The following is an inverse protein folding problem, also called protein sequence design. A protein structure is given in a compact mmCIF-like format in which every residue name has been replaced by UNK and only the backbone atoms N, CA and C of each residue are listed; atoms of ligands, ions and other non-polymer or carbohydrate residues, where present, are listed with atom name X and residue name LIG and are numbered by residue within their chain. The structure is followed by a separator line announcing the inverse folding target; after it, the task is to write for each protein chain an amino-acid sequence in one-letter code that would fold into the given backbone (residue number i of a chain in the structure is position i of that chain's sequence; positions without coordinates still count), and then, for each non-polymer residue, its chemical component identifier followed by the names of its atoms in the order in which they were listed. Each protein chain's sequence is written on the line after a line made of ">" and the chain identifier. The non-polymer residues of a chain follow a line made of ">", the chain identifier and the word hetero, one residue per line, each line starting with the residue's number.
data_IF_251761709660
#
_entry.id   IF_251761709660
#
_cell.length_a   1.000
_cell.length_b   1.000
_cell.length_c   1.000
_cell.angle_alpha   90.00
_cell.angle_beta   90.00
_cell.angle_gamma   90.00
#
_symmetry.space_group_name_H-M   'P 1'
#
loop_
_entity.id
_entity.type
_entity.pdbx_description
1 polymer ?
#
# COMPACT_ATOMS: atom_id res chain seq x y z
N UNK A 1 19.77 10.01 -0.65
CA UNK A 1 18.55 10.37 0.85
C UNK A 1 17.42 10.81 0.35
N UNK A 2 16.59 10.57 0.64
CA UNK A 2 14.73 11.20 0.44
C UNK A 2 15.29 12.84 0.57
N UNK A 3 14.76 13.46 0.05
CA UNK A 3 14.53 14.99 0.23
C UNK A 3 13.46 15.07 1.59
N UNK A 4 12.46 14.99 2.09
CA UNK A 4 12.39 14.38 3.04
C UNK A 4 12.75 14.24 4.76
N UNK A 5 13.96 13.00 4.30
CA UNK A 5 14.44 13.14 5.24
C UNK A 5 15.70 14.02 5.58
N UNK A 6 16.52 14.55 4.31
CA UNK A 6 17.28 15.87 4.22
C UNK A 6 16.80 16.82 5.32
N UNK A 7 15.56 16.91 4.83
CA UNK A 7 14.88 18.08 5.70
C UNK A 7 14.70 18.11 7.22
N UNK A 8 14.76 16.87 7.85
CA UNK A 8 14.65 16.39 8.95
C UNK A 8 16.35 16.60 9.88
N UNK A 9 17.27 16.28 8.97
CA UNK A 9 18.74 15.88 9.27
C UNK A 9 19.26 17.71 9.08
N UNK A 10 18.74 18.47 8.41
CA UNK A 10 18.82 19.94 9.31
C UNK A 10 18.12 20.67 10.34
N UNK A 11 17.19 19.86 10.89
CA UNK A 11 16.91 20.24 12.37
C UNK A 11 17.53 19.21 13.44
N UNK A 12 18.40 18.29 13.09
CA UNK A 12 19.24 16.63 14.05
C UNK A 12 19.18 17.19 15.61
N UNK A 13 19.21 18.68 16.13
CA UNK A 13 19.88 18.19 17.32
C UNK A 13 17.92 18.38 18.07
N UNK A 14 17.33 18.14 17.69
CA UNK A 14 15.89 17.93 17.96
C UNK A 14 15.10 16.73 18.08
N UNK A 15 16.32 15.69 17.40
CA UNK A 15 15.67 14.17 17.38
C UNK A 15 16.84 13.47 17.88
N UNK A 16 17.69 13.69 18.33
CA UNK A 16 19.29 13.26 18.92
C UNK A 16 19.36 12.44 20.55
N UNK A 17 18.04 13.13 21.05
CA UNK A 17 18.63 12.99 23.03
C UNK A 17 17.31 12.73 23.56
N UNK A 18 16.45 11.71 22.89
CA UNK A 18 15.28 10.82 23.56
C UNK A 18 14.86 9.47 22.44
N UNK A 19 14.01 8.47 22.63
CA UNK A 19 13.63 8.02 22.44
C UNK A 19 12.63 8.24 20.77
N UNK A 20 12.88 8.40 19.80
CA UNK A 20 12.21 8.89 18.08
C UNK A 20 11.28 7.73 17.51
N UNK A 21 10.28 7.86 17.76
CA UNK A 21 9.73 7.08 16.51
C UNK A 21 9.30 7.59 15.02
N UNK A 22 9.99 7.09 13.92
CA UNK A 22 9.82 7.22 12.57
C UNK A 22 8.64 6.50 11.81
N UNK A 23 7.37 7.03 11.67
CA UNK A 23 6.31 6.67 10.87
C UNK A 23 6.27 7.02 9.49
N UNK A 24 6.49 5.77 8.54
CA UNK A 24 6.67 6.22 6.88
C UNK A 24 7.57 6.37 6.44
N UNK A 25 9.09 6.50 7.16
CA UNK A 25 9.95 6.26 7.29
C UNK A 25 10.30 5.63 5.57
N UNK A 26 11.25 7.00 4.83
CA UNK A 26 11.62 6.30 3.07
C UNK A 26 12.81 4.84 3.69
N UNK A 27 12.99 4.34 2.84
CA UNK A 27 14.29 3.35 2.84
C UNK A 27 15.68 3.77 2.38
N UNK A 28 16.02 4.98 3.13
CA UNK A 28 17.49 5.67 3.27
C UNK A 28 18.27 5.66 3.97
N UNK A 29 18.91 6.57 4.63
CA UNK A 29 20.11 6.10 5.28
C UNK A 29 19.59 6.95 6.79
N UNK A 30 18.34 7.90 6.98
CA UNK A 30 18.42 8.28 7.90
C UNK A 30 17.90 7.57 9.05
N UNK A 31 17.87 6.50 9.49
CA UNK A 31 18.42 5.52 10.76
C UNK A 31 19.38 5.11 11.28
N UNK A 32 20.49 5.42 10.03
CA UNK A 32 21.50 5.30 10.37
C UNK A 32 22.37 6.58 11.15
N UNK A 33 21.81 7.92 10.62
CA UNK A 33 21.89 9.11 11.52
C UNK A 33 21.07 9.54 13.07
N UNK A 34 20.20 8.64 13.06
CA UNK A 34 18.97 8.57 14.41
C UNK A 34 19.44 7.28 15.28
N UNK A 35 20.53 7.36 16.34
CA UNK A 35 20.86 5.87 16.49
C UNK A 35 19.77 5.40 17.75
N UNK A 36 18.64 6.24 18.11
CA UNK A 36 17.82 6.56 19.15
C UNK A 36 16.82 6.43 18.77
N UNK A 37 15.96 6.50 17.09
CA UNK A 37 15.11 6.65 16.35
C UNK A 37 14.92 4.70 16.20
N UNK A 38 13.34 4.66 16.21
CA UNK A 38 12.30 3.33 15.56
C UNK A 38 11.87 3.58 14.20
N UNK A 39 11.68 3.18 13.52
CA UNK A 39 11.29 2.88 12.22
C UNK A 39 10.10 1.89 12.26
N UNK A 40 8.67 2.50 12.05
CA UNK A 40 7.55 2.25 11.59
C UNK A 40 6.74 2.41 9.92
N UNK A 41 7.19 1.04 9.51
CA UNK A 41 6.51 0.68 7.90
C UNK A 41 5.40 0.08 7.79
N UNK A 42 4.59 0.55 6.77
CA UNK A 42 3.80 -0.38 6.35
C UNK A 42 3.60 -0.55 5.25
N UNK A 43 5.07 0.05 4.07
CA UNK A 43 5.23 -0.35 2.60
C UNK A 43 6.28 -1.73 2.92
N UNK A 44 5.79 -2.75 2.27
CA UNK A 44 6.87 -4.04 2.74
C UNK A 44 8.11 -3.77 2.19
N UNK A 45 8.50 -3.49 0.73
CA UNK A 45 9.94 -3.20 0.18
C UNK A 45 11.08 -2.37 1.26
N UNK A 46 10.02 -1.03 1.34
CA UNK A 46 10.83 0.17 2.28
C UNK A 46 11.26 -0.39 3.48
N UNK A 47 10.12 -1.51 4.04
CA UNK A 47 10.52 -1.85 5.55
C UNK A 47 11.78 -3.40 5.27
N UNK A 48 11.57 -4.13 4.69
CA UNK A 48 12.60 -5.06 3.73
C UNK A 48 14.13 -4.15 3.80
N UNK A 49 14.38 -3.23 3.09
CA UNK A 49 15.72 -2.69 2.91
C UNK A 49 16.01 -2.26 4.14
N UNK A 50 15.37 -1.91 5.20
CA UNK A 50 15.89 -0.80 6.63
C UNK A 50 15.74 -2.11 7.26
N UNK A 51 15.32 -3.18 7.41
CA UNK A 51 15.47 -4.17 8.12
C UNK A 51 16.91 -4.93 7.88
N UNK A 52 16.76 -5.07 6.62
CA UNK A 52 18.64 -5.60 6.15
C UNK A 52 19.74 -4.72 6.49
N UNK A 53 19.68 -3.69 7.05
CA UNK A 53 20.81 -2.95 7.83
C UNK A 53 20.78 -2.31 9.26
N UNK A 54 19.37 -2.10 9.62
CA UNK A 54 18.90 -1.52 11.19
C UNK A 54 18.05 -2.80 11.11
N UNK A 55 17.94 -3.92 11.33
CA UNK A 55 17.43 -5.17 11.69
C UNK A 55 15.62 -5.15 13.06
N UNK A 56 15.98 -4.99 13.93
CA UNK A 56 14.62 -4.74 15.11
C UNK A 56 14.34 -3.32 15.28
N UNK A 57 15.09 -2.58 14.93
CA UNK A 57 14.50 -0.97 15.32
C UNK A 57 13.94 -0.81 14.02
N UNK A 58 13.46 -1.47 12.92
CA UNK A 58 12.29 -1.39 11.93
C UNK A 58 11.26 -2.42 12.43
N UNK A 59 9.97 -2.08 12.18
CA UNK A 59 8.71 -2.69 12.64
C UNK A 59 8.03 -2.36 11.11
N UNK A 60 7.41 -3.59 10.64
CA UNK A 60 6.54 -3.92 9.44
C UNK A 60 5.14 -4.09 10.22
N UNK A 61 3.87 -3.19 10.10
CA UNK A 61 2.60 -3.52 10.55
C UNK A 61 1.78 -2.63 10.46
N UNK A 62 0.66 -3.05 10.20
CA UNK A 62 -0.31 -1.91 9.67
C UNK A 62 -0.97 -1.28 11.17
N UNK A 63 -0.66 -1.84 12.36
CA UNK A 63 -0.66 -1.80 13.78
C UNK A 63 0.62 -0.85 14.62
N UNK A 64 0.29 0.15 15.21
CA UNK A 64 1.27 1.03 15.62
C UNK A 64 2.32 0.02 16.60
N UNK A 65 3.93 0.52 16.95
CA UNK A 65 4.13 -0.12 17.88
C UNK A 65 4.41 0.18 19.47
N UNK A 66 4.08 -0.92 19.81
CA UNK A 66 4.09 -1.29 21.39
C UNK A 66 4.90 -0.33 22.47
N UNK A 67 5.90 -0.11 22.15
CA UNK A 67 7.25 0.93 22.53
C UNK A 67 6.58 2.36 22.98
N UNK A 68 6.99 2.52 23.84
CA UNK A 68 6.66 3.68 24.52
C UNK A 68 7.89 4.66 23.92
N UNK A 69 7.36 5.55 23.47
CA UNK A 69 8.44 7.07 22.44
C UNK A 69 8.41 8.26 23.31
N UNK A 70 9.40 9.39 23.16
CA UNK A 70 9.09 10.51 23.67
C UNK A 70 8.46 11.60 22.34
N UNK A 71 8.98 11.12 21.61
CA UNK A 71 8.44 11.87 20.05
C UNK A 71 8.27 10.97 18.86
N UNK A 72 7.58 11.70 18.08
CA UNK A 72 7.45 10.87 17.01
C UNK A 72 7.43 11.65 15.45
N UNK A 73 8.00 11.47 14.91
CA UNK A 73 7.47 11.69 12.95
C UNK A 73 6.56 11.04 12.42
N UNK A 74 5.91 11.55 11.75
CA UNK A 74 5.01 11.19 10.69
C UNK A 74 5.96 11.60 9.19
N UNK A 75 5.99 10.39 8.49
CA UNK A 75 5.95 11.14 6.67
C UNK A 75 5.03 11.07 6.32
N UNK A 76 4.19 12.26 5.53
CA UNK A 76 3.28 12.52 4.90
C UNK A 76 2.72 10.84 3.84
N UNK A 77 1.81 10.66 4.27
CA UNK A 77 1.01 9.40 3.23
C UNK A 77 0.08 10.42 2.29
N UNK A 78 0.21 9.35 1.41
CA UNK A 78 -0.70 10.43 0.22
C UNK A 78 -2.19 10.33 0.60
N UNK A 79 -2.90 9.70 1.24
CA UNK A 79 -4.47 8.94 1.46
C UNK A 79 -4.50 10.64 2.43
N UNK A 80 -5.38 11.48 2.35
CA UNK A 80 -6.22 12.35 3.29
C UNK A 80 -6.15 11.45 4.75
N UNK A 81 -7.09 10.55 4.67
CA UNK A 81 -7.84 10.09 6.09
C UNK A 81 -7.06 9.23 6.59
N UNK A 82 -5.51 8.71 5.79
CA UNK A 82 -4.70 7.74 6.68
C UNK A 82 -4.18 9.08 7.24
N UNK A 83 -3.90 10.41 7.10
CA UNK A 83 -2.92 11.23 7.83
C UNK A 83 -4.01 11.06 9.27
N UNK A 84 -5.15 11.78 8.75
CA UNK A 84 -5.93 12.00 10.35
C UNK A 84 -6.03 10.59 11.60
N UNK A 85 -5.99 9.59 10.26
CA UNK A 85 -5.77 8.50 11.27
C UNK A 85 -4.47 7.91 12.04
N UNK A 86 -3.25 8.68 11.29
CA UNK A 86 -2.17 8.28 11.78
C UNK A 86 -1.49 9.04 13.12
N UNK A 87 -2.18 10.62 12.92
CA UNK A 87 -1.62 11.50 13.60
C UNK A 87 -2.43 11.47 14.63
N UNK A 88 -3.62 11.01 15.12
CA UNK A 88 -4.44 10.94 16.27
C UNK A 88 -3.74 9.31 16.69
N UNK A 89 -3.40 8.32 15.90
CA UNK A 89 -2.92 7.08 16.77
C UNK A 89 -1.44 7.28 17.16
N UNK A 90 -0.99 8.42 16.59
CA UNK A 90 0.78 8.77 17.32
C UNK A 90 0.77 9.63 18.31
N UNK A 91 -0.38 10.55 18.33
CA UNK A 91 -0.39 11.36 19.32
C UNK A 91 -0.97 10.49 20.56
N UNK A 92 -1.76 9.33 20.58
CA UNK A 92 -2.18 8.69 21.65
C UNK A 92 -1.07 8.24 22.56
N UNK A 93 -0.21 7.52 21.71
CA UNK A 93 0.86 6.89 22.26
C UNK A 93 2.35 8.21 23.25
N UNK A 94 1.89 9.23 22.83
CA UNK A 94 3.10 10.03 23.34
C UNK A 94 1.71 11.19 24.58
N UNK A 95 3.35 11.19 25.59
CA UNK A 95 2.48 12.26 26.70
C UNK A 95 1.88 13.57 26.41
N UNK A 96 1.62 14.31 26.99
CA UNK A 96 1.59 15.61 27.43
C UNK A 96 2.96 16.12 27.22
N UNK A 97 3.31 17.48 26.77
CA UNK A 97 4.31 17.91 26.52
C UNK A 97 5.51 17.31 25.10
N UNK A 98 4.97 16.15 24.68
CA UNK A 98 5.96 15.32 23.95
C UNK A 98 5.45 16.31 22.60
N UNK A 99 6.36 15.71 21.46
CA UNK A 99 6.51 16.81 19.88
C UNK A 99 6.22 15.65 19.31
N UNK A 100 5.25 15.81 18.89
CA UNK A 100 4.46 15.53 17.17
C UNK A 100 5.10 16.28 16.02
N UNK A 101 5.92 15.34 15.09
CA UNK A 101 6.48 16.31 13.89
C UNK A 101 5.78 15.74 12.32
N UNK A 102 5.27 16.53 11.22
CA UNK A 102 4.98 16.10 10.22
C UNK A 102 5.77 16.71 9.20
N UNK A 103 6.67 15.90 8.03
CA UNK A 103 7.20 16.14 7.13
C UNK A 103 6.71 15.80 5.63
N UNK A 104 7.01 16.56 4.81
CA UNK A 104 6.05 16.22 3.85
C UNK A 104 6.74 17.09 2.30
N UNK A 105 5.98 16.78 1.09
CA UNK A 105 6.08 17.35 -0.08
C UNK A 105 5.44 18.37 -0.30
N UNK A 106 5.83 19.64 -0.30
CA UNK A 106 4.50 21.31 -0.67
C UNK A 106 3.86 20.27 -2.09
N UNK A 107 3.41 19.56 -2.82
CA UNK A 107 2.94 19.20 -3.84
C UNK A 107 2.31 18.12 -3.63
N UNK A 108 2.57 17.42 -2.47
CA UNK A 108 2.20 16.29 -1.65
C UNK A 108 1.12 16.65 -0.56
N UNK A 109 0.75 18.25 -0.06
CA UNK A 109 -0.17 18.96 0.18
C UNK A 109 0.15 18.58 1.89
N UNK A 110 1.51 18.71 2.09
CA UNK A 110 1.90 18.73 3.28
C UNK A 110 1.18 20.79 4.32
N UNK A 111 1.06 21.55 3.54
CA UNK A 111 0.37 22.81 4.47
C UNK A 111 -1.38 22.53 4.41
N UNK A 112 -2.29 21.65 3.80
CA UNK A 112 -2.86 21.15 4.40
C UNK A 112 -2.78 20.19 5.11
N UNK A 113 -2.13 19.25 5.25
CA UNK A 113 -1.94 18.13 6.54
C UNK A 113 -1.85 19.07 7.57
N UNK A 114 -1.02 20.21 7.60
CA UNK A 114 -0.90 20.92 8.84
C UNK A 114 -1.72 21.40 9.38
N UNK A 115 -2.89 21.94 9.04
CA UNK A 115 -4.28 21.75 9.64
C UNK A 115 -4.37 20.79 10.62
N UNK A 116 -4.28 19.57 9.81
CA UNK A 116 -4.96 18.82 10.41
C UNK A 116 -3.85 18.38 11.82
N UNK A 117 -2.77 18.40 12.05
CA UNK A 117 -1.95 18.14 13.06
C UNK A 117 -2.16 19.63 13.79
N UNK A 118 -2.49 20.71 13.45
CA UNK A 118 -2.62 21.98 14.30
C UNK A 118 -4.36 21.26 15.12
N UNK A 119 -4.88 20.33 14.80
CA UNK A 119 -6.16 19.91 15.67
C UNK A 119 -5.90 19.18 17.23
N UNK A 120 -4.16 18.87 17.26
CA UNK A 120 -3.70 18.33 18.25
C UNK A 120 -3.06 19.71 19.22
N UNK A 121 -3.02 20.70 19.01
CA UNK A 121 -2.19 21.86 19.32
C UNK A 121 -1.51 22.89 18.60
N UNK A 122 -0.86 23.76 18.84
CA UNK A 122 -0.37 24.88 18.38
C UNK A 122 0.75 24.30 17.18
N UNK A 123 0.43 24.17 15.39
CA UNK A 123 1.20 23.62 14.95
C UNK A 123 2.57 24.88 14.40
N UNK A 124 3.55 24.50 14.63
CA UNK A 124 4.74 25.69 13.74
C UNK A 124 5.40 25.25 12.64
N UNK A 125 5.78 25.85 12.13
CA UNK A 125 6.51 25.43 10.93
C UNK A 125 7.70 25.33 11.00
N UNK A 126 8.71 24.73 11.13
CA UNK A 126 10.31 24.41 11.55
C UNK A 126 11.11 24.78 10.29
N UNK A 127 11.13 24.28 9.27
CA UNK A 127 11.58 24.37 8.56
C UNK A 127 11.17 23.94 6.87
N UNK A 128 11.69 24.25 5.86
CA UNK A 128 11.42 24.40 4.57
C UNK A 128 12.38 24.56 3.08
N UNK A 129 12.68 23.08 3.13
CA UNK A 129 13.69 23.70 1.95
C UNK A 129 13.84 21.82 0.99
N UNK A 130 14.17 21.53 -0.15
CA UNK A 130 14.24 20.67 -1.22
C UNK A 130 12.75 20.04 -1.59
N UNK A 131 11.68 21.41 -1.58
CA UNK A 131 10.32 21.18 -2.48
C UNK A 131 9.98 20.59 -0.76
N UNK A 132 10.06 20.70 0.65
CA UNK A 132 9.61 19.43 1.68
C UNK A 132 9.52 20.83 2.63
N UNK A 133 8.87 20.18 3.56
CA UNK A 133 8.02 21.25 4.45
C UNK A 133 8.14 20.66 6.25
N UNK A 134 8.81 20.46 7.31
CA UNK A 134 8.77 20.16 8.36
C UNK A 134 7.83 21.01 9.52
N UNK A 135 7.11 20.72 10.21
CA UNK A 135 5.98 21.15 10.96
C UNK A 135 5.94 20.55 12.10
N UNK A 136 5.35 21.21 13.15
CA UNK A 136 5.89 20.84 14.62
C UNK A 136 4.65 20.96 15.68
N UNK A 137 3.98 20.12 16.47
CA UNK A 137 3.25 20.73 17.44
C UNK A 137 3.72 19.89 18.58
N UNK A 138 3.50 20.67 19.42
CA UNK A 138 3.27 20.22 21.34
C UNK A 138 2.47 19.67 21.70
N UNK A 139 1.99 18.77 21.99
CA UNK A 139 1.11 18.17 22.67
C UNK A 139 0.29 18.13 23.87
N UNK A 140 -0.66 18.88 24.06
CA UNK A 140 -1.41 20.02 25.59
C UNK A 140 -1.49 18.59 26.54
N UNK A 141 -2.69 17.92 25.79
CA UNK A 141 -3.10 17.09 26.50
C UNK A 141 -3.18 15.77 25.88
N UNK A 142 -3.26 14.61 26.87
CA UNK A 142 -2.88 13.09 26.52
C UNK A 142 -4.60 12.68 25.65
N UNK A 143 -4.46 11.92 24.22
CA UNK A 143 -5.13 11.99 23.70
C UNK A 143 -5.41 10.15 23.78
N UNK A 144 -6.94 10.09 23.86
CA UNK A 144 -7.34 8.44 23.52
C UNK A 144 -6.86 8.07 22.76
N UNK A 145 -6.68 6.35 22.86
CA UNK A 145 -6.83 5.95 21.71
C UNK A 145 -7.88 5.93 20.56
N UNK A 146 -7.54 6.51 18.80
CA UNK A 146 -8.54 6.23 18.47
C UNK A 146 -9.24 5.07 18.05
N UNK A 147 -10.44 4.63 17.51
CA UNK A 147 -10.98 3.31 17.11
C UNK A 147 -10.63 3.32 15.96
N UNK A 148 -10.19 2.06 15.49
CA UNK A 148 -9.65 1.57 13.75
C UNK A 148 -10.76 2.35 12.98
N UNK A 149 -11.00 3.17 12.11
CA UNK A 149 -11.51 3.26 10.88
C UNK A 149 -12.12 2.77 9.58
N UNK A 150 -12.14 1.48 10.20
CA UNK A 150 -12.70 0.50 9.26
C UNK A 150 -14.06 1.22 8.57
N UNK A 151 -13.44 1.25 7.15
CA UNK A 151 -15.37 1.41 6.16
C UNK A 151 -15.34 0.05 6.23
N UNK A 152 -16.73 -0.20 5.62
CA UNK A 152 -17.18 -1.28 5.38
C UNK A 152 -18.24 -1.03 4.80
N UNK A 153 -18.56 -1.88 3.55
CA UNK A 153 -19.29 -1.51 2.11
C UNK A 153 -19.28 -2.91 1.32
N UNK A 154 -20.86 -3.40 0.94
CA UNK A 154 -21.36 -4.42 0.32
C UNK A 154 -21.17 -4.63 -1.10
N UNK A 155 -20.64 -5.55 -1.74
CA UNK A 155 -20.32 -5.35 -2.96
C UNK A 155 -21.31 -6.00 -3.29
N UNK A 156 -22.00 -5.83 -4.19
CA UNK A 156 -22.84 -6.97 -5.17
C UNK A 156 -22.65 -6.71 -6.80
N UNK A 157 -22.52 -7.96 -6.66
CA UNK A 157 -22.17 -8.41 -8.50
C UNK A 157 -22.44 -9.69 -9.17
N UNK A 158 -23.53 -10.10 -9.97
CA UNK A 158 -24.17 -11.15 -10.26
C UNK A 158 -24.84 -11.72 -8.97
N UNK A 159 -24.57 -12.98 -8.69
CA UNK A 159 -25.35 -13.56 -7.81
C UNK A 159 -24.26 -13.58 -5.98
N UNK A 160 -23.33 -12.89 -6.62
CA UNK A 160 -22.42 -12.69 -5.50
C UNK A 160 -23.01 -11.59 -4.28
N UNK A 161 -22.30 -11.81 -3.18
CA UNK A 161 -22.89 -10.57 -1.92
C UNK A 161 -21.52 -11.04 -1.46
N UNK A 162 -20.58 -9.38 -1.43
CA UNK A 162 -19.65 -9.58 -0.44
C UNK A 162 -19.69 -8.45 0.73
N UNK A 163 -19.17 -8.22 1.64
CA UNK A 163 -19.11 -7.35 2.62
C UNK A 163 -17.34 -6.98 2.82
N UNK A 164 -17.28 -5.91 1.83
CA UNK A 164 -15.66 -4.88 1.97
C UNK A 164 -15.38 -4.37 2.87
N UNK A 165 -14.46 -4.95 4.03
CA UNK A 165 -13.76 -3.74 5.22
C UNK A 165 -12.00 -3.09 4.27
N UNK A 166 -12.30 -2.18 4.69
CA UNK A 166 -10.92 -1.45 4.17
C UNK A 166 -10.42 -0.41 5.41
N UNK A 167 -8.86 -0.42 5.74
CA UNK A 167 -8.33 0.84 6.48
C UNK A 167 -8.17 1.99 5.54
N UNK A 168 -8.30 3.14 6.23
CA UNK A 168 -7.78 4.00 5.17
C UNK A 168 -6.50 4.37 4.79
N UNK A 169 -6.68 4.95 3.10
CA UNK A 169 -5.01 4.70 2.71
C UNK A 169 -5.39 3.41 1.68
N UNK A 170 -6.11 2.10 1.48
CA UNK A 170 -6.19 1.47 1.11
C UNK A 170 -6.93 2.02 -0.27
N UNK A 171 -6.36 1.20 -1.45
CA UNK A 171 -7.44 0.99 -2.60
C UNK A 171 -8.82 0.90 -2.95
N UNK A 172 -9.70 1.09 -3.17
CA UNK A 172 -11.30 1.30 -2.94
C UNK A 172 -11.33 1.33 -1.84
N UNK A 173 -10.94 2.18 -0.91
CA UNK A 173 -11.55 2.33 0.44
C UNK A 173 -13.17 3.31 0.07
N UNK A 174 -14.01 2.48 0.35
CA UNK A 174 -15.60 3.11 0.39
C UNK A 174 -16.63 2.22 -0.76
N UNK A 175 -15.87 1.98 -1.57
CA UNK A 175 -16.62 1.71 -2.95
C UNK A 175 -15.51 0.94 -3.92
N UNK A 176 -16.44 -0.05 -4.63
CA UNK A 176 -15.59 -0.63 -5.94
C UNK A 176 -15.15 0.40 -6.73
N UNK A 177 -13.88 0.10 -7.33
CA UNK A 177 -13.22 1.36 -7.95
C UNK A 177 -13.81 0.67 -9.72
N UNK A 178 -13.82 1.83 -10.63
CA UNK A 178 -14.35 1.10 -12.05
C UNK A 178 -13.67 0.29 -12.81
N UNK A 179 -12.27 -0.04 -12.97
CA UNK A 179 -11.45 -0.54 -13.72
C UNK A 179 -11.47 -1.96 -12.23
N UNK A 180 -11.08 -2.07 -11.60
CA UNK A 180 -12.02 -3.03 -10.20
C UNK A 180 -13.29 -3.93 -11.42
N UNK A 181 -14.42 -2.79 -10.75
CA UNK A 181 -15.79 -3.57 -11.48
C UNK A 181 -15.60 -4.38 -13.01
N UNK A 182 -14.86 -3.11 -14.09
CA UNK A 182 -14.47 -3.66 -15.11
C UNK A 182 -14.21 -5.18 -15.53
N UNK A 183 -13.04 -5.41 -14.24
CA UNK A 183 -12.10 -7.09 -14.52
C UNK A 183 -12.62 -7.84 -13.96
N UNK A 184 -13.36 -7.64 -13.00
CA UNK A 184 -14.40 -8.56 -12.66
C UNK A 184 -15.18 -9.14 -13.15
N UNK A 185 -16.28 -8.39 -14.30
CA UNK A 185 -16.97 -8.54 -15.35
C UNK A 185 -16.27 -9.62 -15.88
N UNK A 186 -14.80 -10.23 -16.37
CA UNK A 186 -14.27 -10.45 -17.36
C UNK A 186 -13.37 -11.77 -16.67
N UNK A 187 -13.22 -11.85 -15.59
CA UNK A 187 -12.97 -13.12 -14.54
C UNK A 187 -13.23 -14.37 -15.01
N UNK A 188 -14.17 -14.78 -16.14
CA UNK A 188 -14.99 -15.66 -15.75
C UNK A 188 -14.10 -16.76 -16.71
N UNK A 189 -13.99 -18.11 -16.54
CA UNK A 189 -13.02 -19.25 -17.58
C UNK A 189 -11.57 -18.92 -16.92
N UNK A 190 -11.05 -18.60 -15.82
CA UNK A 190 -9.51 -18.80 -15.85
C UNK A 190 -9.13 -19.99 -15.50
N UNK A 191 -8.12 -20.36 -15.92
CA UNK A 191 -7.55 -21.76 -16.33
C UNK A 191 -6.83 -22.18 -15.21
N UNK A 192 -7.03 -23.77 -14.59
CA UNK A 192 -6.80 -24.20 -13.43
C UNK A 192 -7.06 -24.05 -11.96
N UNK A 193 -6.63 -23.44 -11.31
CA UNK A 193 -6.72 -23.67 -9.11
C UNK A 193 -5.52 -22.84 -8.79
N UNK A 194 -4.70 -22.76 -9.56
CA UNK A 194 -3.67 -22.00 -8.77
C UNK A 194 -3.53 -20.53 -8.93
N UNK A 195 -3.96 -19.52 -7.90
CA UNK A 195 -4.42 -18.12 -8.62
C UNK A 195 -3.67 -17.00 -8.13
N UNK A 196 -3.51 -16.02 -8.19
CA UNK A 196 -2.71 -14.88 -7.36
C UNK A 196 -3.30 -13.99 -7.86
N UNK A 197 -3.80 -12.40 -6.88
CA UNK A 197 -4.24 -11.59 -6.96
C UNK A 197 -3.26 -10.42 -6.88
N UNK A 198 -2.57 -9.76 -7.24
CA UNK A 198 -1.70 -9.20 -7.00
C UNK A 198 -1.95 -7.77 -7.35
N UNK A 199 -1.74 -6.79 -5.90
CA UNK A 199 -1.91 -5.61 -5.60
C UNK A 199 -3.53 -5.68 -5.09
N UNK A 200 -3.65 -6.51 -4.19
CA UNK A 200 -4.91 -7.16 -3.49
C UNK A 200 -5.73 -5.90 -3.04
N UNK A 201 -5.09 -4.52 -2.76
CA UNK A 201 -5.62 -3.59 -2.16
C UNK A 201 -6.25 -4.18 -0.85
N UNK A 202 -7.78 -3.84 -0.78
CA UNK A 202 -9.00 -4.53 0.36
C UNK A 202 -9.45 -5.96 0.01
N UNK A 203 -8.90 -6.96 -0.92
CA UNK A 203 -9.09 -7.98 -1.15
C UNK A 203 -10.41 -7.94 -2.01
N UNK A 204 -11.16 -7.37 -3.16
CA UNK A 204 -12.07 -7.53 -3.62
C UNK A 204 -12.02 -8.61 -4.61
N UNK A 205 -11.18 -8.51 -5.52
CA UNK A 205 -10.46 -9.59 -6.76
C UNK A 205 -10.98 -10.74 -5.77
N UNK A 206 -10.13 -10.84 -4.96
CA UNK A 206 -9.11 -12.29 -4.52
C UNK A 206 -10.51 -12.74 -3.82
N UNK A 207 -11.36 -11.57 -2.93
CA UNK A 207 -12.86 -12.45 -2.43
C UNK A 207 -13.62 -12.75 -3.38
N UNK A 208 -14.12 -12.26 -4.58
CA UNK A 208 -14.46 -12.35 -5.27
C UNK A 208 -14.60 -13.80 -5.89
N UNK A 209 -13.33 -13.99 -6.49
CA UNK A 209 -12.80 -14.88 -6.67
C UNK A 209 -12.63 -16.39 -5.92
N UNK A 210 -12.98 -15.98 -4.68
CA UNK A 210 -12.39 -17.10 -3.90
C UNK A 210 -14.32 -17.63 -3.72
N UNK A 211 -14.79 -16.32 -3.53
CA UNK A 211 -16.20 -16.81 -3.54
C UNK A 211 -16.69 -18.04 -4.44
N UNK A 212 -16.80 -17.02 -5.85
CA UNK A 212 -17.10 -18.24 -6.92
C UNK A 212 -16.95 -19.24 -7.09
N UNK A 213 -15.57 -19.90 -6.71
CA UNK A 213 -14.43 -20.72 -7.17
C UNK A 213 -13.73 -21.44 -5.22
N UNK A 214 -14.38 -22.01 -4.64
CA UNK A 214 -14.22 -22.28 -3.41
C UNK A 214 -12.84 -23.20 -3.21
N UNK A 215 -12.65 -24.27 -4.31
CA UNK A 215 -11.49 -25.25 -4.93
C UNK A 215 -10.54 -24.50 -5.10
N UNK A 216 -10.34 -22.79 -5.66
CA UNK A 216 -9.05 -22.80 -6.00
C UNK A 216 -8.26 -22.53 -4.94
N UNK A 217 -6.93 -22.39 -5.03
CA UNK A 217 -5.82 -21.63 -4.12
C UNK A 217 -5.58 -20.41 -4.81
N UNK A 218 -5.78 -19.73 -4.03
CA UNK A 218 -5.45 -18.00 -4.05
C UNK A 218 -4.25 -17.94 -2.94
N UNK A 219 -3.88 -17.28 -3.71
CA UNK A 219 -3.07 -15.87 -2.99
C UNK A 219 -3.45 -14.83 -3.50
N UNK A 220 -3.27 -13.57 -2.62
CA UNK A 220 -3.64 -12.07 -2.40
C UNK A 220 -1.97 -11.19 -2.02
N UNK A 221 -1.65 -11.14 -2.98
CA UNK A 221 -0.04 -9.85 -2.73
C UNK A 221 -0.47 -8.90 -2.68
N UNK A 222 0.16 -7.72 -1.82
CA UNK A 222 -0.15 -6.78 -1.41
C UNK A 222 1.49 -5.98 -1.24
N UNK A 223 1.75 -4.91 -0.81
CA UNK A 223 3.00 -4.15 -0.89
C UNK A 223 2.13 -3.72 0.43
N UNK A 224 1.52 -3.40 0.99
CA UNK A 224 0.99 -2.40 1.82
C UNK A 224 0.47 -2.97 3.20
N UNK A 225 0.66 -2.88 4.45
CA UNK A 225 0.52 -3.67 5.32
C UNK A 225 -1.62 -3.47 5.70
N UNK A 226 -1.80 -2.06 5.33
CA UNK A 226 -2.85 -1.76 5.52
C UNK A 226 -3.60 -2.40 4.47
N UNK A 227 -3.11 -2.39 3.40
CA UNK A 227 -3.95 -3.74 1.90
C UNK A 227 -4.19 -4.76 2.48
N UNK A 228 -2.70 -5.55 3.26
CA UNK A 228 -2.99 -7.12 3.55
C UNK A 228 -3.95 -6.84 4.53
N UNK A 229 -3.95 -6.45 6.10
CA UNK A 229 -5.18 -6.06 6.77
C UNK A 229 -6.70 -6.00 6.55
N UNK A 230 -6.41 -5.36 5.25
CA UNK A 230 -7.93 -5.07 4.62
C UNK A 230 -8.51 -5.86 4.56
N UNK A 231 -7.59 -6.90 2.98
CA UNK A 231 -7.89 -8.29 2.93
C UNK A 231 -8.41 -9.27 3.47
N UNK A 232 -7.32 -9.67 4.56
CA UNK A 232 -7.77 -10.13 5.37
C UNK A 232 -9.08 -10.00 6.00
N UNK A 233 -9.34 -9.09 6.48
CA UNK A 233 -10.85 -8.72 6.72
C UNK A 233 -12.02 -9.00 6.37
N UNK A 234 -11.24 -8.84 5.13
CA UNK A 234 -12.65 -9.12 3.82
C UNK A 234 -12.69 -10.32 3.61
N UNK A 235 -11.57 -11.20 4.00
CA UNK A 235 -11.91 -12.77 3.58
C UNK A 235 -12.26 -13.53 5.04
N UNK A 236 -12.26 -12.83 6.05
CA UNK A 236 -12.86 -13.31 7.23
C UNK A 236 -14.02 -13.15 7.41
N UNK A 237 -14.78 -11.70 7.11
CA UNK A 237 -15.94 -11.64 6.83
C UNK A 237 -16.73 -12.16 6.29
N UNK A 238 -16.57 -12.54 5.26
CA UNK A 238 -16.68 -13.64 4.47
C UNK A 238 -16.69 -14.74 4.42
N UNK A 239 -16.36 -15.47 5.35
CA UNK A 239 -16.26 -16.69 5.74
C UNK A 239 -15.35 -17.12 4.54
N UNK A 240 -13.96 -16.73 4.03
CA UNK A 240 -13.61 -16.82 3.18
C UNK A 240 -12.17 -17.42 3.35
N UNK A 241 -10.94 -18.25 2.82
CA UNK A 241 -10.01 -19.04 3.09
C UNK A 241 -9.03 -18.52 1.83
N UNK A 242 -7.85 -17.14 1.61
CA UNK A 242 -7.31 -17.35 1.20
C UNK A 242 -5.83 -16.99 1.81
N UNK A 243 -4.26 -17.24 1.36
CA UNK A 243 -3.41 -16.74 1.93
C UNK A 243 -3.11 -15.40 1.65
N UNK A 244 -2.80 -14.49 2.60
CA UNK A 244 -2.90 -13.01 2.40
C UNK A 244 -0.86 -12.87 2.78
N UNK A 245 -0.22 -12.20 1.78
CA UNK A 245 1.17 -12.24 1.99
C UNK A 245 1.54 -10.36 1.64
N UNK A 246 2.57 -9.70 2.39
CA UNK A 246 2.95 -8.51 2.64
C UNK A 246 4.32 -8.84 1.25
N UNK A 247 4.26 -7.97 0.48
CA UNK A 247 5.79 -8.18 -0.93
C UNK A 247 5.43 -6.85 -1.23
N UNK A 248 6.99 -6.37 -2.24
CA UNK A 248 7.00 -5.69 -3.13
C UNK A 248 7.18 -6.38 -4.16
N UNK A 249 7.47 -7.75 -4.61
CA UNK A 249 7.90 -8.70 -5.52
C UNK A 249 7.42 -9.67 -5.72
N UNK A 250 6.95 -10.45 -6.84
CA UNK A 250 7.30 -12.02 -6.85
C UNK A 250 8.28 -12.81 -6.97
N UNK A 251 9.48 -12.50 -6.43
CA UNK A 251 10.96 -13.06 -6.83
C UNK A 251 10.24 -14.59 -5.77
N UNK A 252 10.22 -13.84 -4.53
CA UNK A 252 9.91 -15.37 -3.83
C UNK A 252 8.76 -16.66 -4.38
N UNK A 253 7.82 -16.44 -5.53
CA UNK A 253 6.98 -16.69 -6.00
C UNK A 253 7.67 -18.20 -6.99
N UNK A 254 7.53 -19.16 -6.82
CA UNK A 254 8.15 -19.87 -7.91
C UNK A 254 7.97 -19.99 -9.43
N UNK A 255 9.06 -20.35 -10.29
CA UNK A 255 8.53 -20.69 -11.83
C UNK A 255 7.31 -21.39 -12.16
N UNK A 256 6.82 -21.10 -12.81
CA UNK A 256 5.60 -22.30 -13.43
C UNK A 256 4.69 -22.27 -12.19
N UNK A 257 4.20 -21.60 -11.31
CA UNK A 257 3.75 -22.31 -10.40
C UNK A 257 2.08 -21.67 -10.38
N UNK A 258 1.80 -21.23 -11.07
CA UNK A 258 0.45 -20.38 -10.91
C UNK A 258 -0.24 -20.74 -12.52
N UNK A 259 -1.14 -20.71 -12.13
CA UNK A 259 -2.33 -21.12 -13.61
C UNK A 259 -3.13 -19.58 -14.07
N UNK A 260 -2.84 -18.10 -12.90
CA UNK A 260 -3.39 -17.15 -13.64
C UNK A 260 -3.36 -16.26 -12.72
N UNK A 261 -2.74 -15.14 -13.10
CA UNK A 261 -2.28 -14.01 -12.33
C UNK A 261 -2.93 -12.74 -12.74
N UNK A 262 -3.78 -12.33 -11.67
CA UNK A 262 -4.53 -11.10 -11.84
C UNK A 262 -4.31 -9.68 -11.36
N UNK A 263 -4.34 -8.74 -11.67
CA UNK A 263 -4.12 -7.80 -11.20
C UNK A 263 -4.98 -6.52 -11.69
N UNK A 264 -5.15 -5.62 -10.65
CA UNK A 264 -4.93 -4.02 -11.01
C UNK A 264 -4.44 -3.16 -10.32
N UNK A 265 -2.99 -2.83 -11.10
CA UNK A 265 -2.10 -2.27 -10.51
C UNK A 265 -2.49 -0.79 -10.24
N UNK A 266 -1.43 -0.21 -9.50
CA UNK A 266 -1.89 0.95 -8.81
C UNK A 266 -1.37 2.00 -9.92
N UNK A 267 -1.92 3.36 -10.46
CA UNK A 267 -2.00 4.27 -11.89
C UNK A 267 -1.24 5.33 -11.05
N UNK A 268 -1.25 5.53 -9.51
CA UNK A 268 -0.93 6.74 -8.64
C UNK A 268 0.69 7.28 -8.56
N UNK A 269 1.65 6.91 -9.58
CA UNK A 269 2.92 6.92 -8.60
C UNK A 269 3.80 7.72 -9.74
N UNK A 270 3.17 8.58 -10.40
CA UNK A 270 4.11 8.87 -11.61
C UNK A 270 4.36 8.30 -12.96
N UNK A 271 4.43 8.83 -13.85
CA UNK A 271 4.37 7.61 -15.08
C UNK A 271 5.50 7.24 -15.01
N UNK A 272 7.03 7.31 -14.82
CA UNK A 272 8.11 6.83 -14.73
C UNK A 272 8.13 5.43 -13.76
N UNK A 273 7.20 5.92 -12.67
CA UNK A 273 7.28 4.58 -11.62
C UNK A 273 6.32 3.68 -11.90
N UNK A 274 4.84 4.23 -12.57
CA UNK A 274 4.07 3.00 -12.59
C UNK A 274 4.33 2.49 -13.97
N UNK A 275 5.62 2.82 -15.47
CA UNK A 275 5.44 2.05 -16.25
C UNK A 275 6.78 1.12 -15.46
N UNK A 276 8.11 1.28 -14.39
CA UNK A 276 8.59 0.18 -14.02
C UNK A 276 8.19 -1.10 -13.18
N UNK A 277 6.64 -0.51 -12.39
CA UNK A 277 5.52 -1.80 -11.54
C UNK A 277 5.34 -2.14 -12.91
N UNK A 278 4.89 -1.94 -13.58
CA UNK A 278 4.18 -2.72 -14.57
C UNK A 278 5.35 -3.77 -15.27
N UNK A 279 5.91 -2.94 -16.05
CA UNK A 279 7.03 -3.80 -16.48
C UNK A 279 7.78 -5.32 -15.66
N UNK A 280 7.21 -4.47 -14.50
CA UNK A 280 8.22 -5.79 -13.18
C UNK A 280 7.18 -6.80 -13.02
N UNK A 281 6.07 -6.38 -13.27
CA UNK A 281 4.71 -7.43 -13.20
C UNK A 281 4.93 -8.45 -13.74
N UNK A 282 4.47 -7.50 -15.11
CA UNK A 282 4.39 -8.28 -16.81
C UNK A 282 5.64 -9.48 -16.62
N UNK A 283 6.62 -8.93 -16.42
CA UNK A 283 7.69 -9.70 -16.95
C UNK A 283 8.24 -10.86 -15.77
N UNK A 284 7.33 -10.80 -14.69
CA UNK A 284 7.67 -11.47 -13.48
C UNK A 284 6.39 -12.72 -13.71
N UNK A 285 5.26 -12.29 -13.82
CA UNK A 285 4.17 -12.82 -14.32
C UNK A 285 4.27 -14.06 -15.35
N UNK A 286 5.56 -13.83 -16.33
CA UNK A 286 5.66 -14.48 -17.41
C UNK A 286 6.44 -15.74 -17.26
N UNK A 287 7.28 -15.61 -15.95
CA UNK A 287 8.16 -16.50 -15.09
C UNK A 287 7.31 -17.18 -14.08
N UNK A 288 6.37 -17.04 -13.68
CA UNK A 288 5.20 -17.61 -12.53
C UNK A 288 4.45 -18.32 -12.86
N UNK A 289 3.91 -18.04 -14.26
CA UNK A 289 2.82 -19.05 -14.73
C UNK A 289 2.76 -19.96 -15.72
N UNK A 290 2.65 -21.12 -15.62
CA UNK A 290 2.62 -22.28 -16.25
C UNK A 290 2.44 -22.32 -17.92
N UNK A 291 2.66 -23.06 -18.59
CA UNK A 291 2.19 -23.47 -20.05
C UNK A 291 1.04 -23.21 -19.63
N UNK A 292 0.10 -22.61 -21.03
CA UNK A 292 -1.38 -22.47 -20.65
C UNK A 292 -1.99 -21.61 -19.89
N UNK A 293 -0.84 -21.18 -18.77
CA UNK A 293 -1.53 -19.61 -17.69
C UNK A 293 -1.81 -18.83 -18.20
N UNK A 294 -2.66 -18.08 -17.30
CA UNK A 294 -2.83 -16.68 -18.05
C UNK A 294 -2.80 -15.15 -17.03
N UNK A 295 -2.57 -14.43 -17.63
CA UNK A 295 -2.61 -12.91 -17.22
C UNK A 295 -3.44 -11.84 -17.28
N UNK A 296 -4.29 -11.31 -16.60
CA UNK A 296 -5.50 -10.75 -16.58
C UNK A 296 -5.32 -9.48 -15.53
N UNK A 297 -5.32 -8.26 -16.86
CA UNK A 297 -4.90 -7.01 -16.11
C UNK A 297 -5.69 -5.94 -16.70
N UNK A 298 -5.53 -5.29 -15.90
CA UNK A 298 -6.83 -4.13 -16.21
C UNK A 298 -5.86 -2.98 -16.27
N UNK A 299 -6.18 -1.62 -17.02
CA UNK A 299 -5.38 -0.35 -17.09
C UNK A 299 -5.98 0.48 -17.88
N UNK A 300 -5.88 1.52 -17.48
CA UNK A 300 -6.43 2.72 -17.88
C UNK A 300 -6.01 2.77 -19.53
N UNK A 301 -6.91 3.30 -20.71
CA UNK A 301 -6.88 3.21 -21.72
C UNK A 301 -5.81 3.92 -22.37
N UNK A 302 -5.22 4.96 -21.78
CA UNK A 302 -3.97 5.62 -22.68
C UNK A 302 -2.92 5.09 -22.02
N UNK A 303 -2.79 3.90 -21.37
CA UNK A 303 -1.45 3.17 -20.87
C UNK A 303 -0.69 2.36 -21.60
N UNK A 304 0.05 1.96 -22.15
CA UNK A 304 1.23 1.30 -23.15
C UNK A 304 1.45 -0.17 -22.78
N UNK A 305 0.52 -0.96 -22.13
CA UNK A 305 0.60 -1.91 -21.38
C UNK A 305 0.22 -2.85 -23.01
N UNK A 306 -0.39 -2.76 -23.96
CA UNK A 306 0.17 -4.12 -24.89
C UNK A 306 1.21 -4.54 -25.18
N UNK A 307 2.31 -3.28 -26.00
CA UNK A 307 3.61 -3.31 -25.93
C UNK A 307 4.43 -4.18 -24.96
N UNK A 308 4.14 -3.86 -23.76
CA UNK A 308 4.78 -5.01 -22.46
C UNK A 308 4.45 -6.25 -22.55
N UNK A 309 3.30 -5.85 -22.51
CA UNK A 309 2.46 -7.87 -22.81
C UNK A 309 3.33 -8.47 -23.59
N UNK A 310 2.86 -8.05 -24.83
CA UNK A 310 3.68 -8.39 -26.16
C UNK A 310 5.08 -9.33 -26.05
N UNK A 311 5.97 -8.24 -25.65
CA UNK A 311 7.21 -8.07 -25.20
C UNK A 311 7.44 -9.35 -24.56
N UNK A 312 6.43 -9.98 -23.77
CA UNK A 312 7.08 -11.17 -22.55
C UNK A 312 6.45 -12.18 -22.85
N UNK A 313 5.29 -11.92 -23.92
CA UNK A 313 3.87 -12.99 -24.08
C UNK A 313 3.99 -13.49 -25.39
N UNK A 314 4.36 -12.41 -26.24
CA UNK A 314 4.47 -12.58 -27.75
C UNK A 314 3.07 -12.38 -28.41
N UNK A 315 2.04 -11.70 -27.44
CA UNK A 315 0.79 -11.68 -27.74
C UNK A 315 -0.09 -10.79 -26.62
N UNK A 316 -0.77 -9.97 -27.03
CA UNK A 316 -1.92 -9.82 -26.24
C UNK A 316 -3.11 -8.87 -26.71
N UNK A 317 -4.41 -9.93 -26.10
CA UNK A 317 -5.54 -10.00 -26.26
C UNK A 317 -6.08 -8.29 -25.22
N UNK A 318 -7.24 -7.63 -26.31
CA UNK A 318 -7.92 -6.89 -24.81
C UNK A 318 -8.99 -7.30 -25.34
N UNK A 319 -9.77 -7.96 -24.27
CA UNK A 319 -10.82 -8.43 -23.67
C UNK A 319 -12.08 -7.42 -23.79
N UNK A 320 -11.91 -5.89 -23.12
CA UNK A 320 -12.86 -5.32 -23.43
C UNK A 320 -11.89 -4.02 -23.04
N UNK A 321 -13.20 -3.22 -23.50
CA UNK A 321 -12.57 -1.68 -23.92
C UNK A 321 -13.82 -0.53 -23.18
N UNK A 322 -14.23 -0.31 -22.15
CA UNK A 322 -15.28 0.44 -21.24
C UNK A 322 -14.50 1.56 -20.20
N UNK A 323 -15.39 2.96 -20.06
CA UNK A 323 -15.41 3.24 -18.93
C UNK A 323 -14.17 3.93 -18.78
N UNK A 324 -13.02 4.35 -19.77
CA UNK A 324 -11.37 4.44 -19.57
C UNK A 324 -10.72 4.16 -19.37
N UNK A 325 -11.21 1.95 -19.22
CA UNK A 325 -9.92 1.46 -18.88
C UNK A 325 -10.15 0.19 -20.26
N UNK A 326 -9.24 -0.52 -20.50
CA UNK A 326 -9.03 -1.67 -21.14
C UNK A 326 -8.21 -3.54 -19.84
N UNK A 327 -9.02 -4.64 -20.45
CA UNK A 327 -9.03 -5.49 -19.78
C UNK A 327 -8.04 -6.52 -20.65
N UNK A 328 -6.83 -6.43 -20.51
CA UNK A 328 -5.60 -7.40 -21.51
C UNK A 328 -5.83 -8.81 -20.78
N UNK A 329 -5.40 -9.34 -21.67
CA UNK A 329 -5.73 -11.00 -21.46
C UNK A 329 -3.96 -11.60 -22.12
N UNK A 330 -3.26 -12.21 -21.57
CA UNK A 330 -1.91 -13.17 -22.29
C UNK A 330 -1.98 -14.22 -21.84
N UNK A 331 -1.87 -15.45 -22.68
CA UNK A 331 -1.59 -16.84 -22.36
C UNK A 331 0.08 -17.42 -22.18
N UNK A 332 0.54 -17.85 -21.01
CA UNK A 332 1.53 -18.17 -21.25
C UNK A 332 1.87 -19.45 -22.32
N UNK A 333 2.41 -19.47 -23.63
CA UNK A 333 3.11 -20.31 -24.54
C UNK A 333 3.90 -21.20 -24.00
N UNK A 334 3.96 -22.22 -24.76
CA UNK A 334 5.00 -23.31 -23.93
C UNK A 334 6.42 -22.94 -24.38
#
# INVERSE_FOLDING_TARGET
>A
MDPRSQVLLRQLPLFTTQPLLLAGLPADDLLGQLPNAHGWCWHAGDAAALQARFAQRVQFAAELPEATYSSAVLFLPKAREQVDYLLSLLASRLNPGAQLYLVGEKRAGIERAAKQLAALGHAIKLDSARHCQLWQVTLAESTALPATPWQQWPLALGQQRLNIHSLPGVFSHGRLDVGSALLLEHLDALPGHDWLDYGCGAGVIGAWLKQGHPQARLTLLDVDAFAVASSRRTLAANGLHADVIATASLAEQPNQSLDALISNPPFHQGVDTHYQIAHALIRDARRVLRKGGELRIVANDFLRYPALIEQHFGHCETLAHARGFKIYRAVCAG
#
